data_IF_887600580921
#
_entry.id   IF_887600580921
#
_cell.length_a   1.000
_cell.length_b   1.000
_cell.length_c   1.000
_cell.angle_alpha   90.00
_cell.angle_beta   90.00
_cell.angle_gamma   90.00
#
_symmetry.space_group_name_H-M   'P 1'
#
loop_
_entity.id
_entity.type
_entity.pdbx_description
1 polymer ?
#
# COMPACT_ATOMS: atom_id res chain seq x y z
N UNK A 1 -10.88 12.47 -12.11
CA UNK A 1 -12.10 11.41 -11.44
C UNK A 1 -12.24 11.58 -10.53
N UNK A 2 -13.23 10.47 -9.92
CA UNK A 2 -14.27 10.45 -9.04
C UNK A 2 -13.69 10.89 -7.69
N UNK A 3 -12.55 10.19 -7.56
CA UNK A 3 -12.43 10.38 -6.07
C UNK A 3 -11.69 11.81 -6.26
N UNK A 4 -10.73 12.21 -6.92
CA UNK A 4 -10.32 13.89 -7.30
C UNK A 4 -11.38 14.97 -6.93
N UNK A 5 -12.87 14.53 -7.58
CA UNK A 5 -14.08 15.21 -7.12
C UNK A 5 -15.17 15.40 -5.86
N UNK A 6 -14.87 14.05 -5.48
CA UNK A 6 -14.96 13.78 -4.20
C UNK A 6 -14.35 15.05 -2.99
N UNK A 7 -12.84 14.72 -3.28
CA UNK A 7 -11.89 15.39 -2.37
C UNK A 7 -11.98 16.73 -2.56
N UNK A 8 -12.52 17.59 -3.99
CA UNK A 8 -12.62 18.66 -3.92
C UNK A 8 -14.05 19.50 -3.76
N UNK A 9 -15.20 17.98 -3.13
CA UNK A 9 -16.84 18.79 -2.81
C UNK A 9 -16.57 18.16 -1.46
N UNK A 10 -15.46 18.45 -0.77
CA UNK A 10 -15.16 17.47 0.19
C UNK A 10 -16.35 16.96 1.57
N UNK A 11 -16.58 15.54 0.34
CA UNK A 11 -17.96 14.94 0.70
C UNK A 11 -16.78 13.70 1.30
N UNK A 12 -16.42 13.06 2.34
CA UNK A 12 -15.74 12.32 2.84
C UNK A 12 -16.67 10.57 2.09
N UNK A 13 -18.10 10.62 2.64
CA UNK A 13 -18.84 9.67 2.38
C UNK A 13 -18.19 8.72 0.65
N UNK A 14 -18.55 9.89 -0.39
CA UNK A 14 -17.78 9.67 -1.33
C UNK A 14 -16.53 9.21 -1.90
N UNK A 15 -15.62 9.89 -0.73
CA UNK A 15 -14.57 10.05 -0.80
C UNK A 15 -14.10 8.45 -0.57
N UNK A 16 -14.82 7.79 1.13
CA UNK A 16 -14.58 6.95 1.37
C UNK A 16 -14.77 5.82 0.07
N UNK A 17 -16.09 5.59 -0.68
CA UNK A 17 -16.32 5.07 -1.58
C UNK A 17 -15.57 4.88 -2.60
N UNK A 18 -15.17 5.54 -3.18
CA UNK A 18 -14.17 6.15 -4.46
C UNK A 18 -13.25 4.91 -3.96
N UNK A 19 -12.26 5.63 -2.67
CA UNK A 19 -11.15 4.39 -2.54
C UNK A 19 -11.27 3.03 -2.18
N UNK A 20 -12.75 3.06 -1.94
CA UNK A 20 -13.00 0.93 -1.79
C UNK A 20 -13.65 0.84 -2.82
N UNK A 21 -13.95 0.96 -4.14
CA UNK A 21 -14.08 0.71 -5.47
C UNK A 21 -12.54 0.92 -6.06
N UNK A 22 -11.68 1.28 -5.70
CA UNK A 22 -10.19 0.96 -6.15
C UNK A 22 -9.61 -0.20 -5.77
N UNK A 23 -10.08 -0.17 -4.62
CA UNK A 23 -9.73 -1.83 -4.03
C UNK A 23 -10.00 -3.08 -4.15
N UNK A 24 -11.26 -2.61 -4.69
CA UNK A 24 -12.08 -3.78 -5.29
C UNK A 24 -11.74 -4.49 -6.64
N UNK A 25 -11.65 -2.82 -7.53
CA UNK A 25 -11.29 -3.22 -8.64
C UNK A 25 -9.51 -3.94 -8.59
N UNK A 26 -8.62 -3.23 -7.89
CA UNK A 26 -7.81 -3.76 -8.00
C UNK A 26 -7.37 -5.18 -7.45
N UNK A 27 -8.26 -5.87 -6.31
CA UNK A 27 -8.19 -6.78 -5.40
C UNK A 27 -8.82 -7.88 -6.99
N UNK A 28 -9.90 -7.35 -7.78
CA UNK A 28 -10.15 -8.14 -8.88
C UNK A 28 -9.08 -8.68 -10.10
N UNK A 29 -8.35 -7.53 -10.24
CA UNK A 29 -7.35 -7.98 -10.80
C UNK A 29 -6.34 -9.01 -10.47
N UNK A 30 -5.87 -8.62 -9.40
CA UNK A 30 -5.10 -9.88 -9.13
C UNK A 30 -5.70 -11.04 -8.78
N UNK A 31 -6.94 -11.68 -8.86
CA UNK A 31 -7.64 -12.35 -8.78
C UNK A 31 -7.41 -13.27 -10.07
N UNK A 32 -8.21 -12.26 -10.78
CA UNK A 32 -8.04 -12.31 -12.46
C UNK A 32 -6.96 -13.09 -12.94
N UNK A 33 -5.52 -12.69 -12.49
CA UNK A 33 -4.40 -12.84 -13.06
C UNK A 33 -4.01 -14.11 -12.59
N UNK A 34 -4.54 -14.50 -11.25
CA UNK A 34 -4.39 -15.72 -10.77
C UNK A 34 -3.63 -15.98 -9.78
N UNK A 35 -3.14 -15.01 -9.54
CA UNK A 35 -2.20 -14.33 -8.16
C UNK A 35 -2.54 -14.85 -6.60
N UNK A 36 -1.58 -15.22 -5.86
CA UNK A 36 -1.87 -15.14 -4.81
C UNK A 36 -1.86 -13.92 -4.25
N UNK A 37 -2.75 -13.33 -3.80
CA UNK A 37 -2.96 -11.84 -3.71
C UNK A 37 -2.94 -11.50 -2.06
N UNK A 38 -3.49 -12.49 -0.89
CA UNK A 38 -3.40 -12.53 0.49
C UNK A 38 -1.76 -12.68 0.62
N UNK A 39 -1.05 -13.47 -0.19
CA UNK A 39 0.40 -13.51 0.35
C UNK A 39 1.27 -12.43 -0.08
N UNK A 40 0.88 -11.80 -1.32
CA UNK A 40 1.49 -10.75 -1.74
C UNK A 40 1.20 -9.81 -0.86
N UNK A 41 0.06 -9.39 -0.25
CA UNK A 41 -0.24 -8.36 0.50
C UNK A 41 0.63 -8.40 1.84
N UNK A 42 0.95 -9.36 2.23
CA UNK A 42 1.41 -9.90 4.01
C UNK A 42 2.67 -9.67 3.67
N UNK A 43 3.47 -10.33 2.61
CA UNK A 43 4.81 -9.58 2.31
C UNK A 43 4.88 -8.08 1.75
N UNK A 44 4.01 -7.24 1.12
CA UNK A 44 4.34 -5.63 1.04
C UNK A 44 4.25 -5.27 2.52
N UNK A 45 3.41 -5.64 3.38
CA UNK A 45 3.46 -5.23 4.94
C UNK A 45 4.70 -5.63 5.38
N UNK A 46 5.25 -7.06 5.60
CA UNK A 46 6.11 -7.03 6.30
C UNK A 46 7.25 -6.11 5.95
N UNK A 47 7.30 -5.88 4.67
CA UNK A 47 8.45 -4.50 4.13
C UNK A 47 8.20 -3.01 4.74
N UNK A 48 6.64 -2.71 4.82
CA UNK A 48 6.42 -1.39 5.00
C UNK A 48 6.34 -1.53 6.49
N UNK A 49 6.21 -2.17 7.24
CA UNK A 49 6.05 -2.48 8.79
C UNK A 49 7.74 -2.45 9.19
N UNK A 50 8.90 -2.91 8.26
CA UNK A 50 9.98 -2.76 9.06
C UNK A 50 10.93 -1.77 8.38
N UNK A 51 10.28 -0.85 7.85
CA UNK A 51 10.03 0.33 7.84
C UNK A 51 10.42 1.16 9.27
N UNK A 52 9.94 1.02 10.45
CA UNK A 52 8.95 1.86 11.47
C UNK A 52 10.34 1.80 12.54
N UNK A 53 10.93 2.47 12.92
CA UNK A 53 12.09 2.29 13.82
C UNK A 53 11.08 2.19 15.72
N UNK A 54 11.64 0.83 15.80
CA UNK A 54 11.14 -0.10 16.73
C UNK A 54 11.18 1.27 18.42
N UNK A 55 12.23 2.29 18.23
CA UNK A 55 11.99 3.06 19.42
C UNK A 55 11.03 3.91 19.24
N UNK A 56 11.30 4.11 18.64
CA UNK A 56 9.69 5.46 18.30
C UNK A 56 8.13 4.96 17.61
N UNK A 57 8.31 4.16 16.90
CA UNK A 57 7.00 3.26 16.43
C UNK A 57 6.58 4.00 15.34
N UNK A 58 7.58 5.01 14.55
CA UNK A 58 7.44 6.33 13.34
C UNK A 58 8.32 5.86 12.53
N UNK A 59 7.77 6.00 11.17
CA UNK A 59 9.00 5.60 10.19
C UNK A 59 9.62 6.97 10.33
N UNK A 60 11.07 7.08 9.52
CA UNK A 60 11.88 8.13 9.90
C UNK A 60 12.00 8.40 8.27
N UNK A 61 11.70 10.13 8.13
CA UNK A 61 11.95 10.38 6.75
C UNK A 61 13.33 11.24 6.37
N UNK A 62 13.58 11.11 5.61
CA UNK A 62 14.90 12.05 5.24
C UNK A 62 14.71 13.44 4.94
N UNK A 63 15.42 14.43 4.40
CA UNK A 63 15.07 15.55 4.38
C UNK A 63 14.11 16.02 3.38
N UNK A 64 14.13 15.21 2.37
CA UNK A 64 13.22 15.18 0.86
C UNK A 64 11.86 14.46 1.20
N UNK A 65 11.66 14.36 2.39
CA UNK A 65 10.60 13.94 2.89
C UNK A 65 10.05 12.11 2.43
N UNK A 66 11.05 11.45 1.74
CA UNK A 66 11.49 9.88 1.70
C UNK A 66 11.27 9.25 3.05
N UNK A 67 10.70 8.24 3.00
CA UNK A 67 10.85 7.14 4.02
C UNK A 67 12.47 6.87 4.32
N UNK A 68 13.04 7.01 4.62
CA UNK A 68 14.63 6.15 4.93
C UNK A 68 14.40 4.74 5.44
N UNK A 69 14.96 4.39 5.04
CA UNK A 69 14.99 2.27 5.09
C UNK A 69 15.92 2.12 5.64
N UNK A 70 15.49 1.24 6.77
CA UNK A 70 16.71 0.82 7.80
C UNK A 70 17.95 -0.13 7.13
N UNK A 71 18.90 0.08 7.32
CA UNK A 71 20.02 -0.90 7.21
C UNK A 71 19.74 -2.55 7.32
N UNK A 72 19.91 -3.06 6.31
CA UNK A 72 19.45 -4.48 6.04
C UNK A 72 18.30 -5.02 5.88
N UNK A 73 16.98 -3.28 5.53
CA UNK A 73 16.09 -3.51 4.83
C UNK A 73 15.90 -4.26 3.42
N UNK A 74 15.29 -5.13 2.84
CA UNK A 74 14.72 -5.62 1.59
C UNK A 74 13.63 -5.54 1.40
N UNK A 75 13.41 -4.87 -0.50
CA UNK A 75 11.94 -5.29 -1.06
C UNK A 75 11.21 -6.01 -0.92
N UNK A 76 10.05 -5.79 -0.95
CA UNK A 76 9.19 -7.45 -0.94
C UNK A 76 9.34 -8.31 -2.55
N UNK A 77 9.76 -9.65 -1.62
CA UNK A 77 9.74 -10.16 -2.83
C UNK A 77 8.54 -11.06 -3.48
N UNK A 78 7.97 -10.35 -5.06
CA UNK A 78 6.17 -10.73 -4.97
C UNK A 78 6.65 -11.33 -6.58
N UNK A 79 7.65 -11.91 -6.70
CA UNK A 79 8.41 -13.11 -7.53
C UNK A 79 7.40 -13.84 -7.64
N UNK A 80 7.92 -14.60 -6.25
CA UNK A 80 7.22 -15.94 -5.58
C UNK A 80 5.68 -16.17 -5.95
N UNK A 81 4.47 -14.92 -5.85
CA UNK A 81 3.05 -14.70 -6.09
C UNK A 81 2.76 -15.03 -7.30
N UNK A 82 3.47 -14.49 -8.62
CA UNK A 82 2.97 -14.87 -9.88
C UNK A 82 3.52 -15.93 -11.02
N UNK A 83 2.06 -16.19 -11.52
CA UNK A 83 2.28 -17.17 -11.98
C UNK A 83 2.78 -17.38 -13.70
#
# INVERSE_FOLDING_TARGET
>A
GELKDAIIAGDQVEQLDALVDILVVTMGAIRAAGWDGEAAWNEVMRTNFAKVDPTTGKVIKREDGKVLKPKGWSAPQLAQFVK
#
